data_IF_882692956429
#
_entry.id   IF_882692956429
#
_cell.length_a   1.000
_cell.length_b   1.000
_cell.length_c   1.000
_cell.angle_alpha   90.00
_cell.angle_beta   90.00
_cell.angle_gamma   90.00
#
_symmetry.space_group_name_H-M   'P 1'
#
loop_
_entity.id
_entity.type
_entity.pdbx_description
1 polymer ?
#
# COMPACT_ATOMS: atom_id res chain seq x y z
N UNK A 1 62.18 -36.27 -26.29
CA UNK A 1 61.87 -37.30 -24.77
C UNK A 1 60.81 -36.09 -23.90
N UNK A 2 59.55 -37.14 -23.17
CA UNK A 2 58.85 -38.42 -23.95
C UNK A 2 57.53 -38.04 -23.67
N UNK A 3 56.09 -39.27 -24.54
CA UNK A 3 55.17 -38.62 -24.43
C UNK A 3 54.43 -39.67 -23.73
N UNK A 4 53.74 -38.83 -22.83
CA UNK A 4 52.32 -40.33 -22.67
C UNK A 4 51.02 -39.49 -23.06
N UNK A 5 50.09 -39.88 -23.86
CA UNK A 5 48.82 -40.55 -24.22
C UNK A 5 47.73 -40.11 -23.12
N UNK A 6 46.75 -39.54 -24.36
CA UNK A 6 45.07 -39.36 -23.89
C UNK A 6 44.63 -40.94 -24.27
N UNK A 7 43.82 -41.14 -22.83
CA UNK A 7 42.58 -42.46 -23.34
C UNK A 7 41.32 -42.05 -23.41
N UNK A 8 40.83 -41.90 -24.49
CA UNK A 8 39.74 -41.35 -24.61
C UNK A 8 38.24 -42.37 -23.91
N UNK A 9 37.54 -41.52 -23.78
CA UNK A 9 36.27 -42.20 -23.20
C UNK A 9 35.13 -42.23 -23.68
N UNK A 10 33.93 -43.36 -23.80
CA UNK A 10 33.01 -43.39 -25.18
C UNK A 10 31.68 -42.58 -24.96
N UNK A 11 31.25 -41.45 -25.78
CA UNK A 11 30.00 -41.41 -25.44
C UNK A 11 28.37 -42.24 -25.55
N UNK A 12 28.17 -41.76 -24.24
CA UNK A 12 26.81 -42.34 -23.84
C UNK A 12 25.93 -41.81 -24.70
N UNK A 13 25.23 -42.30 -25.75
CA UNK A 13 24.02 -41.47 -26.41
C UNK A 13 23.04 -42.18 -25.37
N UNK A 14 21.34 -41.05 -24.94
CA UNK A 14 20.56 -41.34 -24.50
C UNK A 14 19.77 -41.87 -25.60
N UNK A 15 18.85 -43.37 -25.28
CA UNK A 15 17.77 -43.63 -25.96
C UNK A 15 16.13 -43.05 -25.69
N UNK A 16 15.74 -43.13 -26.72
CA UNK A 16 14.23 -42.62 -26.70
C UNK A 16 13.30 -43.30 -25.56
N UNK A 17 12.45 -42.62 -24.63
CA UNK A 17 11.78 -43.23 -23.85
C UNK A 17 10.14 -43.51 -24.66
N UNK A 18 9.68 -44.49 -25.08
CA UNK A 18 8.26 -44.16 -25.67
C UNK A 18 7.23 -43.70 -24.82
N UNK A 19 6.64 -42.66 -25.19
CA UNK A 19 4.86 -42.38 -24.43
C UNK A 19 4.40 -43.48 -24.26
N UNK A 20 3.55 -43.90 -22.98
CA UNK A 20 2.51 -44.68 -22.92
C UNK A 20 1.43 -44.03 -22.66
N UNK A 21 -0.22 -44.34 -23.14
CA UNK A 21 -1.04 -43.79 -23.68
C UNK A 21 -2.06 -43.63 -22.23
N UNK A 22 -2.72 -42.81 -22.55
CA UNK A 22 -4.13 -42.68 -21.48
C UNK A 22 -5.02 -43.72 -20.94
N UNK A 23 -4.89 -44.22 -20.17
CA UNK A 23 -6.34 -45.24 -19.58
C UNK A 23 -7.51 -44.45 -18.66
N UNK A 24 -8.66 -43.95 -18.93
CA UNK A 24 -9.42 -43.40 -18.35
C UNK A 24 -9.99 -44.77 -17.72
N UNK A 25 -10.97 -44.37 -16.56
CA UNK A 25 -11.75 -45.98 -15.99
C UNK A 25 -13.17 -45.09 -15.49
N UNK A 26 -13.73 -45.77 -16.43
CA UNK A 26 -15.06 -46.24 -15.84
C UNK A 26 -16.16 -45.61 -15.27
N UNK A 27 -17.40 -44.81 -15.56
CA UNK A 27 -18.46 -44.89 -15.00
C UNK A 27 -18.88 -45.80 -13.70
N UNK A 28 -18.94 -45.66 -12.41
CA UNK A 28 -19.39 -46.57 -11.75
C UNK A 28 -20.77 -45.81 -11.35
N UNK A 29 -22.05 -46.75 -11.58
CA UNK A 29 -23.08 -46.69 -11.44
C UNK A 29 -23.71 -46.43 -9.77
N UNK A 30 -24.28 -45.12 -9.33
CA UNK A 30 -24.55 -45.28 -7.87
C UNK A 30 -26.14 -44.74 -7.65
N UNK A 31 -26.66 -45.78 -7.10
CA UNK A 31 -28.41 -45.98 -7.09
C UNK A 31 -28.78 -44.78 -6.37
N UNK A 32 -30.28 -44.26 -6.86
CA UNK A 32 -31.31 -43.55 -6.35
C UNK A 32 -31.32 -43.70 -4.40
N UNK A 33 -31.28 -43.49 -3.61
CA UNK A 33 -31.63 -43.18 -2.60
C UNK A 33 -31.87 -42.01 -1.61
N UNK A 34 -32.59 -41.39 -1.48
CA UNK A 34 -33.26 -40.21 -0.95
C UNK A 34 -32.16 -39.48 -0.46
N UNK A 35 -31.84 -38.22 -0.29
CA UNK A 35 -31.12 -37.17 0.59
C UNK A 35 -31.81 -35.83 0.17
N UNK A 36 -33.38 -36.14 0.37
CA UNK A 36 -34.21 -34.36 1.25
C UNK A 36 -33.49 -34.29 2.11
N UNK A 37 -32.33 -33.40 2.32
CA UNK A 37 -32.17 -31.96 3.42
C UNK A 37 -30.43 -31.41 3.41
N UNK A 38 -29.52 -31.82 2.93
CA UNK A 38 -28.00 -31.46 3.31
C UNK A 38 -27.72 -30.32 2.07
N UNK A 39 -28.50 -30.30 0.94
CA UNK A 39 -27.87 -29.84 0.02
C UNK A 39 -28.22 -28.13 -0.15
N UNK A 40 -28.81 -27.84 0.60
CA UNK A 40 -29.75 -25.91 0.52
C UNK A 40 -28.43 -25.59 1.43
N UNK A 41 -28.25 -25.70 2.94
CA UNK A 41 -27.68 -25.30 3.75
C UNK A 41 -26.05 -25.22 2.67
N UNK A 42 -25.25 -25.56 2.22
CA UNK A 42 -23.72 -25.36 1.81
C UNK A 42 -24.35 -24.62 0.64
N UNK A 43 -25.00 -24.41 -0.46
CA UNK A 43 -25.53 -23.41 -1.10
C UNK A 43 -25.46 -22.26 -0.73
N UNK A 44 -26.62 -22.19 0.63
CA UNK A 44 -26.82 -20.79 1.37
C UNK A 44 -25.54 -20.29 1.56
N UNK A 45 -24.49 -21.15 1.97
CA UNK A 45 -23.41 -20.66 2.82
C UNK A 45 -22.37 -20.28 1.56
N UNK A 46 -22.16 -21.36 0.49
CA UNK A 46 -21.92 -20.58 -0.61
C UNK A 46 -22.06 -19.44 -1.68
N UNK A 47 -23.55 -18.97 -1.34
CA UNK A 47 -24.11 -17.99 -1.69
C UNK A 47 -23.76 -16.43 -1.37
N UNK A 48 -23.79 -17.04 0.42
CA UNK A 48 -23.23 -15.52 1.56
C UNK A 48 -22.00 -15.68 1.56
N UNK A 49 -21.13 -16.58 0.92
CA UNK A 49 -19.39 -16.33 1.10
C UNK A 49 -19.48 -15.48 -0.05
N UNK A 50 -20.46 -15.22 -1.19
CA UNK A 50 -20.10 -14.40 -2.69
C UNK A 50 -20.54 -13.42 -2.30
N UNK A 51 -21.66 -12.77 -1.56
CA UNK A 51 -22.17 -11.48 -0.94
C UNK A 51 -21.16 -11.12 -0.52
N UNK A 52 -20.40 -11.53 0.49
CA UNK A 52 -19.65 -10.89 1.83
C UNK A 52 -18.67 -10.48 1.02
N UNK A 53 -17.96 -11.25 0.02
CA UNK A 53 -16.87 -10.92 -0.83
C UNK A 53 -16.86 -9.84 -1.83
N UNK A 54 -18.38 -9.44 -2.77
CA UNK A 54 -18.55 -8.73 -2.97
C UNK A 54 -18.73 -7.28 -1.95
N UNK A 55 -18.77 -6.93 -0.93
CA UNK A 55 -18.90 -5.79 -0.33
C UNK A 55 -17.61 -5.88 0.37
N UNK A 56 -17.13 -6.52 0.67
CA UNK A 56 -15.41 -6.78 0.70
C UNK A 56 -14.93 -6.02 -0.32
N UNK A 57 -14.41 -6.24 -1.16
CA UNK A 57 -14.41 -5.46 -2.54
C UNK A 57 -14.34 -4.16 -2.64
N UNK A 58 -15.87 -4.11 -2.49
CA UNK A 58 -16.10 -2.70 -2.44
C UNK A 58 -15.67 -1.69 -0.85
N UNK A 59 -15.43 -1.97 -0.20
CA UNK A 59 -14.36 -1.62 1.26
C UNK A 59 -13.27 -1.84 0.34
N UNK A 60 -12.40 -2.63 -0.08
CA UNK A 60 -11.07 -2.38 -0.19
C UNK A 60 -11.07 -0.80 -1.84
N UNK A 61 -12.09 -0.75 -2.49
CA UNK A 61 -12.32 -0.03 -3.71
C UNK A 61 -12.30 1.14 -2.77
N UNK A 62 -13.30 1.38 -2.15
CA UNK A 62 -13.41 2.73 -1.10
C UNK A 62 -11.99 3.15 -0.69
N UNK A 63 -11.73 1.88 0.02
CA UNK A 63 -9.82 2.54 0.63
C UNK A 63 -9.16 2.70 -0.04
N UNK A 64 -8.86 2.36 -1.35
CA UNK A 64 -7.75 2.98 -2.55
C UNK A 64 -7.75 4.46 -2.96
N UNK A 65 -9.41 4.67 -2.53
CA UNK A 65 -9.21 6.31 -3.24
C UNK A 65 -8.21 7.31 -1.80
N UNK A 66 -7.98 6.63 -0.87
CA UNK A 66 -6.79 7.51 0.08
C UNK A 66 -4.65 6.80 -0.49
N UNK A 67 -4.91 6.40 -1.42
CA UNK A 67 -3.57 5.68 -1.44
C UNK A 67 -2.27 6.90 -1.76
N UNK A 68 -1.71 7.03 -1.08
CA UNK A 68 -0.69 7.93 -0.87
C UNK A 68 -0.56 9.12 0.52
N UNK A 69 -2.24 8.79 1.01
CA UNK A 69 -2.56 10.05 2.13
C UNK A 69 -2.78 9.75 3.11
N UNK A 70 -2.76 8.13 3.31
CA UNK A 70 -2.92 7.48 5.26
C UNK A 70 -1.94 7.68 5.75
N UNK A 71 -0.86 7.51 5.04
CA UNK A 71 0.43 7.16 6.07
C UNK A 71 0.95 8.36 7.22
N UNK A 72 0.94 7.88 8.51
CA UNK A 72 1.12 6.24 9.23
C UNK A 72 0.27 5.94 9.22
N UNK A 73 -1.36 5.97 9.11
CA UNK A 73 -2.29 5.33 9.05
C UNK A 73 -2.48 4.23 8.03
N UNK A 74 -3.50 3.29 8.20
CA UNK A 74 -4.03 2.44 7.18
C UNK A 74 -4.74 2.63 6.47
N UNK A 75 -4.82 2.15 5.29
CA UNK A 75 -6.13 2.60 4.03
C UNK A 75 -8.05 1.34 5.06
N UNK A 76 -8.90 2.42 5.12
CA UNK A 76 -9.59 1.52 5.56
C UNK A 76 -11.05 1.76 4.72
N UNK A 77 -11.75 0.85 4.08
CA UNK A 77 -13.32 1.08 3.56
C UNK A 77 -14.09 0.52 4.71
N UNK A 78 -15.26 0.92 4.75
CA UNK A 78 -16.62 0.60 5.55
C UNK A 78 -18.00 0.66 4.49
N UNK A 79 -18.56 -0.54 4.61
CA UNK A 79 -19.32 -0.61 3.90
C UNK A 79 -21.28 -0.93 4.94
N UNK A 80 -21.99 -0.27 4.99
CA UNK A 80 -23.29 -0.38 6.02
C UNK A 80 -24.40 -0.84 4.92
N UNK A 81 -24.86 -2.45 4.78
CA UNK A 81 -25.49 -3.57 4.15
C UNK A 81 -27.10 -3.41 5.02
N UNK A 82 -28.55 -3.13 4.86
CA UNK A 82 -29.52 -3.54 5.02
C UNK A 82 -30.23 -4.16 4.04
N UNK A 83 -30.65 -5.09 4.58
CA UNK A 83 -31.81 -5.91 3.44
C UNK A 83 -31.57 -5.94 1.87
N UNK A 84 -29.97 -6.75 2.02
CA UNK A 84 -29.08 -6.75 0.56
C UNK A 84 -28.56 -5.30 -0.04
N UNK A 85 -29.28 -4.00 0.49
CA UNK A 85 -28.74 -2.80 -0.43
C UNK A 85 -27.69 -2.14 0.41
N UNK A 86 -26.45 -1.61 0.17
CA UNK A 86 -25.67 -0.25 0.53
C UNK A 86 -26.59 0.39 1.37
N UNK A 87 -26.63 1.23 2.33
CA UNK A 87 -27.31 2.49 2.75
C UNK A 87 -26.63 3.59 3.48
N UNK A 88 -24.82 2.84 3.59
CA UNK A 88 -23.12 3.91 3.34
C UNK A 88 -22.39 3.49 3.26
N UNK A 89 -21.68 4.21 2.72
CA UNK A 89 -20.17 4.00 2.48
C UNK A 89 -19.27 4.92 3.14
N UNK A 90 -18.31 4.80 3.17
CA UNK A 90 -17.07 5.62 4.23
C UNK A 90 -15.52 4.90 3.52
N UNK A 91 -14.49 6.00 3.80
CA UNK A 91 -13.12 5.38 3.42
C UNK A 91 -12.25 6.29 4.20
N UNK A 92 -11.06 6.43 4.87
CA UNK A 92 -10.10 7.20 5.62
C UNK A 92 -9.37 7.97 4.56
N UNK A 93 -9.56 9.14 4.20
CA UNK A 93 -9.20 10.36 3.36
C UNK A 93 -7.25 10.22 3.79
N UNK A 94 -7.13 10.85 4.75
CA UNK A 94 -5.81 11.21 5.37
C UNK A 94 -5.09 10.88 6.29
N UNK A 95 -4.29 10.59 6.73
CA UNK A 95 -3.45 11.35 7.65
C UNK A 95 -3.29 12.43 8.29
N UNK A 96 -3.41 12.68 10.18
CA UNK A 96 -3.44 13.81 10.63
C UNK A 96 -4.80 14.43 10.54
N UNK A 97 -6.28 13.18 9.76
CA UNK A 97 -7.61 13.17 10.05
C UNK A 97 -7.16 12.52 10.82
N UNK A 98 -8.39 12.55 12.08
CA UNK A 98 -8.46 12.01 13.50
C UNK A 98 -8.31 10.54 12.50
N UNK A 99 -7.51 9.65 13.40
CA UNK A 99 -7.82 8.50 14.53
C UNK A 99 -6.30 8.47 15.30
N UNK A 100 -6.50 8.04 16.49
CA UNK A 100 -5.41 7.59 17.83
C UNK A 100 -5.18 8.92 18.91
N UNK A 101 -4.67 9.93 18.68
CA UNK A 101 -4.11 10.68 19.62
C UNK A 101 -4.48 12.62 20.45
N UNK A 102 -5.17 13.14 19.38
CA UNK A 102 -5.54 14.43 19.74
C UNK A 102 -6.71 15.04 19.46
N UNK A 103 -8.10 14.60 19.76
CA UNK A 103 -9.13 15.83 19.35
C UNK A 103 -10.01 15.98 20.44
N UNK A 104 -10.03 16.98 21.88
CA UNK A 104 -11.30 17.30 22.88
C UNK A 104 -12.15 18.46 21.73
N UNK A 105 -11.26 18.90 20.80
CA UNK A 105 -12.23 20.31 20.66
C UNK A 105 -13.00 20.37 19.59
N UNK A 106 -12.98 19.53 18.52
CA UNK A 106 -13.71 18.97 17.22
C UNK A 106 -15.18 18.51 17.82
N UNK A 107 -14.91 17.44 18.17
CA UNK A 107 -16.90 17.11 18.44
C UNK A 107 -17.52 17.78 19.53
N UNK A 108 -17.19 18.57 20.49
CA UNK A 108 -17.54 19.79 21.11
C UNK A 108 -18.28 20.96 20.03
N UNK A 109 -17.18 21.29 18.76
CA UNK A 109 -17.92 22.02 17.96
C UNK A 109 -18.81 21.42 17.04
N UNK A 110 -18.86 20.08 16.43
CA UNK A 110 -19.66 19.73 15.58
C UNK A 110 -20.92 19.27 16.41
N UNK A 111 -20.96 19.00 17.67
CA UNK A 111 -22.34 18.71 18.46
C UNK A 111 -23.20 20.00 18.81
N UNK A 112 -22.25 21.29 19.17
CA UNK A 112 -22.71 22.73 18.91
C UNK A 112 -23.34 23.26 17.66
N UNK A 113 -22.27 22.70 16.18
CA UNK A 113 -23.07 23.07 15.30
C UNK A 113 -24.61 22.48 15.27
N UNK A 114 -24.48 21.17 15.17
CA UNK A 114 -25.50 19.92 14.99
C UNK A 114 -27.12 20.69 15.92
N UNK A 115 -26.65 21.15 16.81
CA UNK A 115 -27.48 21.70 18.25
C UNK A 115 -28.27 22.82 17.91
N UNK A 116 -27.17 24.27 17.40
CA UNK A 116 -27.64 25.28 16.34
C UNK A 116 -28.21 25.11 15.15
N UNK A 117 -28.03 24.21 14.39
CA UNK A 117 -28.92 23.99 13.50
C UNK A 117 -29.67 23.45 13.86
N UNK A 118 -30.48 22.25 14.39
CA UNK A 118 -31.68 21.87 15.02
C UNK A 118 -32.64 22.85 15.66
N UNK A 119 -31.96 23.34 16.43
CA UNK A 119 -32.84 24.45 17.54
C UNK A 119 -33.13 25.26 16.74
N UNK A 120 -32.85 25.66 15.30
CA UNK A 120 -33.42 26.76 14.54
C UNK A 120 -34.20 26.72 13.13
N UNK A 121 -34.42 24.87 13.09
CA UNK A 121 -35.42 24.58 11.92
C UNK A 121 -36.41 24.83 13.15
N UNK A 122 -36.67 25.03 14.71
CA UNK A 122 -37.49 25.23 15.28
C UNK A 122 -37.81 26.90 15.43
N UNK A 123 -36.86 27.81 15.13
CA UNK A 123 -37.12 29.12 15.83
C UNK A 123 -37.35 29.81 14.93
N UNK A 124 -38.06 31.15 14.46
CA UNK A 124 -38.67 31.74 13.62
C UNK A 124 -37.52 33.33 13.03
N UNK A 125 -35.83 32.51 13.33
CA UNK A 125 -35.29 34.07 13.51
C UNK A 125 -34.45 33.71 12.23
N UNK A 126 -34.04 34.41 11.50
CA UNK A 126 -33.34 34.08 10.48
C UNK A 126 -31.66 34.60 10.37
N UNK A 127 -30.61 34.03 9.92
CA UNK A 127 -29.28 34.19 9.92
C UNK A 127 -29.18 34.82 8.15
N UNK A 128 -28.23 35.74 8.04
CA UNK A 128 -27.72 36.27 6.94
C UNK A 128 -27.08 35.09 5.79
N UNK A 129 -26.93 35.03 4.73
CA UNK A 129 -26.68 33.93 3.90
C UNK A 129 -25.28 33.55 4.21
N UNK A 130 -24.59 34.53 4.84
CA UNK A 130 -23.12 34.21 5.28
C UNK A 130 -22.90 33.58 6.27
N UNK A 131 -23.39 33.52 7.80
CA UNK A 131 -23.56 32.41 8.55
C UNK A 131 -24.07 30.74 7.92
N UNK A 132 -24.63 30.88 7.08
CA UNK A 132 -24.97 28.83 7.04
C UNK A 132 -24.02 28.72 6.00
N UNK A 133 -23.88 29.57 4.95
CA UNK A 133 -22.31 29.40 3.94
C UNK A 133 -21.19 28.65 4.84
N UNK A 134 -21.02 29.72 5.86
CA UNK A 134 -19.98 29.21 6.70
C UNK A 134 -20.16 28.00 7.81
N UNK A 135 -21.26 27.80 8.26
CA UNK A 135 -21.53 26.31 8.96
C UNK A 135 -21.24 25.47 8.22
N UNK A 136 -21.89 25.33 6.55
CA UNK A 136 -21.68 24.46 5.71
C UNK A 136 -19.98 24.19 5.64
N UNK A 137 -19.09 25.52 5.28
CA UNK A 137 -18.33 25.11 5.01
C UNK A 137 -17.61 24.36 6.02
N UNK A 138 -17.34 25.28 7.32
CA UNK A 138 -17.10 24.78 8.67
C UNK A 138 -17.57 22.69 9.16
N UNK A 139 -18.60 22.75 8.73
CA UNK A 139 -19.45 21.05 8.70
C UNK A 139 -18.75 20.65 7.57
N UNK A 140 -18.19 20.57 6.30
CA UNK A 140 -16.94 19.97 5.33
C UNK A 140 -15.88 20.29 5.81
N UNK A 141 -15.62 20.64 6.53
CA UNK A 141 -14.37 20.87 6.62
C UNK A 141 -13.82 19.31 7.70
N UNK A 142 -14.81 19.68 8.74
CA UNK A 142 -15.02 18.90 9.84
C UNK A 142 -15.26 17.43 9.40
N UNK A 143 -16.11 17.47 8.31
CA UNK A 143 -16.17 16.07 7.49
C UNK A 143 -14.69 15.93 6.66
N UNK A 144 -14.08 15.91 7.21
CA UNK A 144 -12.65 15.40 6.60
C UNK A 144 -12.33 14.68 7.74
N UNK A 145 -12.38 14.93 9.11
CA UNK A 145 -11.54 14.78 10.26
C UNK A 145 -12.62 13.56 10.86
N UNK A 146 -12.70 12.56 10.34
CA UNK A 146 -14.09 11.23 10.98
C UNK A 146 -12.92 9.58 10.21
N UNK A 147 -13.46 9.10 10.78
CA UNK A 147 -13.19 7.21 10.70
C UNK A 147 -13.92 6.99 9.36
N UNK A 148 -13.47 6.41 8.70
CA UNK A 148 -14.06 5.46 7.56
C UNK A 148 -16.10 4.78 8.15
N UNK A 149 -15.64 4.47 9.23
CA UNK A 149 -16.72 3.58 9.78
C UNK A 149 -17.63 4.70 10.35
N UNK A 150 -17.61 5.48 10.80
CA UNK A 150 -18.30 7.03 11.02
C UNK A 150 -18.78 7.40 9.97
N UNK A 151 -18.40 7.80 8.69
CA UNK A 151 -18.47 8.11 7.18
C UNK A 151 -19.94 7.48 6.88
N UNK A 152 -19.80 5.89 6.61
CA UNK A 152 -20.52 4.95 6.48
C UNK A 152 -21.70 5.31 7.37
N UNK A 153 -21.36 4.74 8.60
CA UNK A 153 -22.87 4.99 9.66
C UNK A 153 -23.74 6.34 9.80
N UNK A 154 -23.16 6.79 9.28
CA UNK A 154 -23.95 8.38 9.62
C UNK A 154 -24.64 8.65 8.08
N UNK A 155 -23.69 8.07 7.14
CA UNK A 155 -24.15 8.19 5.66
C UNK A 155 -25.67 7.08 5.59
N UNK A 156 -25.75 6.05 6.50
CA UNK A 156 -26.44 4.82 7.07
C UNK A 156 -28.06 5.88 7.56
N UNK A 157 -27.37 6.63 8.68
CA UNK A 157 -28.35 7.01 9.40
C UNK A 157 -29.10 6.06 10.21
N UNK A 158 -30.20 6.19 10.35
CA UNK A 158 -31.41 5.04 10.73
C UNK A 158 -31.02 3.77 10.27
N UNK A 159 -31.02 3.54 9.16
CA UNK A 159 -30.37 2.22 8.35
C UNK A 159 -29.64 1.33 8.78
N UNK A 160 -28.75 2.16 9.66
CA UNK A 160 -28.11 1.36 10.08
C UNK A 160 -28.13 0.20 11.53
N UNK A 161 -29.28 0.92 12.20
CA UNK A 161 -30.00 -0.29 13.15
C UNK A 161 -30.23 -1.86 12.45
N UNK A 162 -29.79 -2.70 13.35
CA UNK A 162 -29.79 -4.46 12.79
C UNK A 162 -29.10 -4.37 11.53
N UNK A 163 -28.26 -3.44 10.99
CA UNK A 163 -27.93 -4.01 9.09
C UNK A 163 -26.27 -4.53 9.66
N UNK A 164 -25.92 -4.74 8.74
CA UNK A 164 -24.74 -5.60 8.59
C UNK A 164 -23.58 -4.69 8.33
N UNK A 165 -22.31 -4.56 8.97
CA UNK A 165 -20.92 -3.81 8.56
C UNK A 165 -20.08 -4.17 7.72
N UNK A 166 -19.68 -3.80 6.46
CA UNK A 166 -18.38 -4.67 6.26
C UNK A 166 -16.88 -3.44 6.50
N UNK A 167 -15.85 -4.48 6.84
CA UNK A 167 -14.94 -2.91 7.04
C UNK A 167 -13.53 -3.94 6.83
N UNK A 168 -12.60 -3.66 5.82
CA UNK A 168 -11.60 -3.97 5.66
C UNK A 168 -10.50 -4.47 6.28
N UNK A 169 -10.24 -3.79 7.31
CA UNK A 169 -9.94 -3.75 8.54
C UNK A 169 -10.67 -3.78 10.28
N UNK A 170 -9.74 -4.68 11.29
CA UNK A 170 -10.59 -4.26 12.37
C UNK A 170 -10.80 -3.34 13.31
N UNK A 171 -12.20 -2.92 13.26
CA UNK A 171 -12.55 -1.49 14.09
C UNK A 171 -11.44 -1.38 15.23
N UNK A 172 -11.13 -0.09 15.76
CA UNK A 172 -10.57 -0.04 16.56
C UNK A 172 -11.05 0.03 17.90
N UNK A 173 -10.39 -0.36 18.80
CA UNK A 173 -10.80 -0.32 20.04
C UNK A 173 -10.11 0.55 21.33
N UNK A 174 -9.55 1.57 20.87
CA UNK A 174 -8.38 2.27 21.41
C UNK A 174 -9.34 3.94 21.71
N UNK A 175 -9.23 4.40 22.56
CA UNK A 175 -9.50 6.00 23.05
C UNK A 175 -8.36 6.64 22.19
N UNK A 176 -8.99 7.38 21.26
CA UNK A 176 -7.89 8.31 20.59
C UNK A 176 -8.04 9.77 20.43
N UNK A 177 -8.10 10.56 19.26
CA UNK A 177 -8.26 11.39 18.71
C UNK A 177 -10.09 11.64 18.79
N UNK A 178 -10.47 10.43 18.31
CA UNK A 178 -12.05 10.20 18.07
C UNK A 178 -12.28 9.27 19.06
N UNK A 179 -13.57 8.77 19.34
CA UNK A 179 -13.70 7.48 19.84
C UNK A 179 -13.41 6.66 19.46
N UNK A 180 -13.86 4.91 19.91
CA UNK A 180 -13.28 4.16 19.31
C UNK A 180 -14.28 4.00 18.26
N UNK A 181 -13.71 3.01 16.97
CA UNK A 181 -15.20 2.80 15.92
C UNK A 181 -15.83 1.67 16.36
N UNK A 182 -15.44 1.05 17.53
CA UNK A 182 -16.55 0.03 17.74
C UNK A 182 -17.80 0.30 18.55
N UNK A 183 -17.33 1.51 19.69
CA UNK A 183 -18.46 2.32 19.96
C UNK A 183 -19.36 3.04 18.75
N UNK A 184 -19.35 3.56 17.82
CA UNK A 184 -20.17 3.49 16.86
C UNK A 184 -20.98 2.76 16.16
N UNK A 185 -20.08 1.63 16.40
CA UNK A 185 -20.84 0.13 15.53
C UNK A 185 -22.11 -0.22 16.50
N UNK A 186 -21.61 -0.50 18.13
CA UNK A 186 -22.35 -0.63 18.89
C UNK A 186 -23.87 0.34 19.09
N UNK A 187 -23.49 1.70 19.47
CA UNK A 187 -24.41 2.34 19.33
C UNK A 187 -25.14 2.24 18.42
N UNK A 188 -24.42 2.75 17.23
CA UNK A 188 -26.02 2.16 15.89
C UNK A 188 -26.51 0.91 16.00
N UNK A 189 -26.23 0.04 16.99
CA UNK A 189 -26.57 -1.30 17.09
C UNK A 189 -26.48 -2.20 15.63
N UNK A 190 -25.46 -1.85 15.36
CA UNK A 190 -25.24 -3.07 13.88
C UNK A 190 -25.88 -4.57 14.41
N UNK A 191 -26.62 -5.36 13.61
CA UNK A 191 -26.41 -6.70 14.02
C UNK A 191 -25.08 -7.65 13.67
N UNK A 192 -24.26 -7.17 12.69
CA UNK A 192 -23.73 -7.40 12.82
C UNK A 192 -22.17 -6.73 12.15
N UNK A 193 -20.98 -7.47 12.12
CA UNK A 193 -20.01 -6.85 11.46
C UNK A 193 -18.89 -7.95 10.87
N UNK A 194 -18.68 -7.90 9.61
CA UNK A 194 -17.87 -8.56 8.71
C UNK A 194 -16.27 -7.98 8.46
N UNK A 195 -15.13 -8.25 8.96
CA UNK A 195 -14.02 -8.03 9.14
C UNK A 195 -13.14 -8.51 8.02
N UNK A 196 -12.47 -7.70 7.19
CA UNK A 196 -11.65 -8.32 5.98
C UNK A 196 -10.49 -8.74 6.36
N UNK A 197 -9.46 -8.37 7.52
CA UNK A 197 -8.60 -8.72 8.29
C UNK A 197 -8.43 -8.02 9.74
N UNK A 198 -7.51 -9.00 10.73
CA UNK A 198 -7.44 -8.29 11.71
C UNK A 198 -6.38 -7.12 12.27
N UNK A 199 -6.66 -6.35 13.30
CA UNK A 199 -5.30 -5.26 13.16
C UNK A 199 -4.01 -6.37 12.91
N UNK A 200 -2.75 -6.02 12.51
CA UNK A 200 -1.28 -6.85 12.67
C UNK A 200 -0.82 -6.08 13.87
N UNK A 201 -1.07 -5.03 14.64
CA UNK A 201 -0.33 -4.56 15.85
C UNK A 201 -0.68 -5.57 16.69
N UNK A 202 0.32 -6.32 17.38
CA UNK A 202 -0.25 -7.08 18.38
C UNK A 202 -0.82 -6.88 19.94
N UNK A 203 -0.62 -6.15 19.78
CA UNK A 203 -0.97 -4.84 21.46
C UNK A 203 -2.28 -5.02 21.12
N UNK A 204 -3.20 -4.28 19.67
CA UNK A 204 -4.23 -4.44 19.32
C UNK A 204 -5.61 -4.99 18.48
N UNK A 205 -4.51 -6.50 18.02
CA UNK A 205 -5.42 -7.88 17.74
C UNK A 205 -5.92 -8.13 18.45
N UNK A 206 -7.27 -8.31 17.68
CA UNK A 206 -8.67 -9.33 18.11
C UNK A 206 -9.24 -7.85 18.97
N UNK A 207 -8.87 -7.35 20.12
CA UNK A 207 -9.51 -6.81 20.95
C UNK A 207 -10.70 -5.73 20.32
N UNK A 208 -10.71 -4.71 19.64
CA UNK A 208 -11.99 -4.35 18.84
C UNK A 208 -13.17 -6.02 18.24
N UNK A 209 -12.56 -6.57 18.20
CA UNK A 209 -13.57 -7.86 17.85
C UNK A 209 -14.18 -8.55 18.83
N UNK A 210 -13.37 -9.02 19.63
CA UNK A 210 -13.75 -9.07 21.62
C UNK A 210 -15.33 -7.75 22.20
N UNK A 211 -14.34 -6.65 21.80
CA UNK A 211 -15.87 -5.92 22.41
C UNK A 211 -17.03 -5.84 21.23
N UNK A 212 -17.06 -6.19 20.16
CA UNK A 212 -17.91 -6.04 19.45
C UNK A 212 -18.79 -7.82 19.79
N UNK A 213 -18.42 -8.57 19.96
CA UNK A 213 -18.98 -9.61 20.96
C UNK A 213 -19.03 -9.63 21.96
N UNK A 214 -18.54 -8.91 22.49
CA UNK A 214 -19.12 -8.88 24.05
C UNK A 214 -20.61 -7.71 24.26
N UNK A 215 -20.49 -6.64 23.57
CA UNK A 215 -21.69 -6.78 22.99
C UNK A 215 -23.09 -6.99 22.40
N UNK A 216 -22.98 -8.48 22.16
CA UNK A 216 -23.82 -9.52 21.73
C UNK A 216 -23.95 -8.76 20.11
N UNK A 217 -23.26 -8.19 19.01
CA UNK A 217 -22.66 -7.83 17.61
C UNK A 217 -21.90 -9.67 17.23
N UNK A 218 -22.52 -9.90 16.28
CA UNK A 218 -22.05 -10.95 15.37
C UNK A 218 -20.85 -10.63 14.67
N UNK A 219 -20.12 -11.11 14.55
CA UNK A 219 -18.48 -10.82 13.96
C UNK A 219 -18.05 -12.13 13.45
N UNK A 220 -17.70 -11.83 12.14
CA UNK A 220 -16.81 -12.67 11.02
C UNK A 220 -15.49 -12.08 10.36
N UNK A 221 -14.87 -12.71 10.16
CA UNK A 221 -13.52 -12.49 10.73
C UNK A 221 -12.69 -13.07 9.27
N UNK A 222 -11.87 -12.49 8.27
CA UNK A 222 -11.42 -13.21 6.80
C UNK A 222 -12.00 -13.36 5.80
N UNK A 223 -12.82 -12.38 5.45
CA UNK A 223 -13.39 -12.55 4.12
C UNK A 223 -12.58 -11.25 3.16
N UNK A 224 -11.84 -11.44 2.25
CA UNK A 224 -11.21 -11.28 0.95
C UNK A 224 -9.83 -10.80 2.15
N UNK A 225 -9.44 -11.78 2.75
CA UNK A 225 -8.45 -11.55 3.48
C UNK A 225 -7.04 -11.03 2.74
N UNK A 226 -6.86 -11.52 1.64
CA UNK A 226 -5.48 -11.51 1.00
C UNK A 226 -5.70 -9.82 0.74
N UNK A 227 -6.77 -9.71 0.09
CA UNK A 227 -6.89 -8.20 -0.53
C UNK A 227 -6.63 -7.01 0.36
N UNK A 228 -7.19 -7.45 1.44
CA UNK A 228 -7.45 -6.38 2.52
C UNK A 228 -5.91 -6.32 2.76
N UNK A 229 -5.20 -7.42 3.03
CA UNK A 229 -3.49 -7.85 3.34
C UNK A 229 -2.98 -7.02 2.56
N UNK A 230 -2.77 -7.53 1.37
CA UNK A 230 -2.13 -6.34 0.38
C UNK A 230 -2.60 -4.90 -0.40
N UNK A 231 -4.05 -4.49 0.08
CA UNK A 231 -3.97 -3.11 0.30
C UNK A 231 -3.41 -2.49 1.48
N UNK A 232 -3.38 -2.62 2.24
CA UNK A 232 -1.99 -2.53 3.79
C UNK A 232 -0.47 -3.17 3.86
N UNK A 233 0.00 -3.36 2.71
CA UNK A 233 1.09 -4.08 2.97
C UNK A 233 2.29 -3.60 3.62
N UNK A 234 2.17 -2.30 3.05
CA UNK A 234 3.49 -1.56 3.80
C UNK A 234 3.36 -1.07 5.16
N UNK A 235 1.80 -0.48 5.98
CA UNK A 235 1.72 -0.63 6.99
C UNK A 235 1.31 -1.77 7.86
N UNK A 236 1.17 -3.19 7.34
CA UNK A 236 1.46 -4.22 7.69
C UNK A 236 2.64 -4.91 8.28
N UNK A 237 3.81 -4.32 7.54
CA UNK A 237 5.29 -4.66 7.43
C UNK A 237 5.79 -4.01 8.53
N UNK A 238 5.12 -2.25 8.63
CA UNK A 238 6.36 -1.67 9.79
C UNK A 238 5.61 -1.85 10.86
N UNK A 239 4.24 -2.35 11.09
CA UNK A 239 3.63 -2.72 12.21
C UNK A 239 4.24 -4.12 12.73
N UNK A 240 4.79 -4.85 12.50
CA UNK A 240 5.10 -6.08 12.39
C UNK A 240 6.99 -6.24 12.60
N UNK A 241 7.48 -5.01 12.09
CA UNK A 241 9.41 -4.84 12.08
C UNK A 241 9.66 -3.62 12.13
N UNK A 242 8.88 -2.26 12.81
CA UNK A 242 9.51 -0.90 12.37
C UNK A 242 9.95 -0.60 11.75
N UNK A 243 10.17 -0.69 10.23
CA UNK A 243 10.39 -0.67 9.14
C UNK A 243 9.92 -0.02 8.48
N UNK A 244 10.18 0.77 7.44
CA UNK A 244 9.43 1.18 5.96
C UNK A 244 9.38 0.09 5.17
N UNK A 245 8.14 -0.12 4.39
CA UNK A 245 7.99 -1.38 3.65
C UNK A 245 9.04 -0.63 2.13
N UNK A 246 9.79 -1.66 1.85
CA UNK A 246 10.69 -1.12 0.54
C UNK A 246 10.12 -1.63 -0.63
N UNK A 247 10.16 -1.09 -2.00
CA UNK A 247 10.17 -1.84 -3.26
C UNK A 247 11.03 -1.19 -4.15
N UNK A 248 12.13 -2.35 -4.52
CA UNK A 248 12.90 -1.93 -5.88
C UNK A 248 12.36 -1.65 -6.81
N UNK A 249 12.49 -0.92 -7.85
CA UNK A 249 12.06 -0.69 -8.71
C UNK A 249 13.23 -0.06 -9.99
N UNK A 250 13.47 -0.92 -11.42
CA UNK A 250 14.34 -0.57 -12.04
C UNK A 250 13.74 -0.75 -13.62
N UNK A 251 14.35 -0.16 -14.26
CA UNK A 251 13.75 0.10 -15.92
C UNK A 251 15.50 -0.75 -16.59
N UNK A 252 14.90 -1.62 -16.98
CA UNK A 252 15.85 -2.23 -18.20
C UNK A 252 15.95 -2.33 -19.29
N UNK A 253 16.72 -2.05 -20.43
CA UNK A 253 16.50 -2.65 -21.97
C UNK A 253 16.18 -3.85 -22.08
N UNK A 254 16.51 -4.55 -23.53
CA UNK A 254 15.70 -5.72 -23.56
C UNK A 254 17.13 -7.14 -23.01
N UNK A 255 18.26 -6.24 -23.49
CA UNK A 255 19.48 -7.28 -23.34
C UNK A 255 20.34 -6.91 -21.71
N UNK A 256 19.12 -6.24 -20.50
CA UNK A 256 19.44 -6.51 -19.35
C UNK A 256 20.13 -4.94 -18.85
N UNK A 257 20.48 -4.02 -19.42
CA UNK A 257 20.99 -2.95 -18.75
C UNK A 257 20.44 -1.95 -18.16
N UNK A 258 20.87 -1.79 -17.58
CA UNK A 258 19.74 -0.75 -16.32
C UNK A 258 20.15 0.59 -16.86
N UNK A 259 19.04 1.49 -17.13
CA UNK A 259 18.95 2.82 -17.43
C UNK A 259 17.89 3.58 -16.96
N UNK A 260 18.18 4.97 -16.96
CA UNK A 260 17.35 5.97 -16.19
C UNK A 260 16.30 6.72 -17.60
N UNK A 261 15.71 5.97 -18.46
CA UNK A 261 15.16 5.79 -19.27
C UNK A 261 13.65 5.28 -18.86
N UNK A 262 12.71 5.97 -19.03
CA UNK A 262 11.23 5.65 -18.14
C UNK A 262 10.31 5.04 -19.37
N UNK A 263 9.55 4.37 -19.65
CA UNK A 263 8.80 3.71 -20.50
C UNK A 263 8.08 4.87 -21.24
N UNK A 264 7.42 4.86 -22.44
CA UNK A 264 6.42 5.73 -22.75
C UNK A 264 4.92 5.81 -22.10
N UNK A 265 5.05 6.95 -21.55
CA UNK A 265 3.55 7.22 -20.81
C UNK A 265 3.55 6.85 -19.41
N UNK A 266 4.70 6.48 -19.15
CA UNK A 266 4.44 5.75 -17.72
C UNK A 266 4.36 6.81 -16.80
N UNK A 267 5.28 7.90 -17.12
CA UNK A 267 5.36 8.97 -16.01
C UNK A 267 4.59 10.11 -15.98
N UNK A 268 3.09 9.37 -17.25
CA UNK A 268 2.25 10.82 -17.75
C UNK A 268 1.10 10.26 -16.25
N UNK A 269 0.08 11.24 -16.44
CA UNK A 269 -1.24 10.41 -15.77
C UNK A 269 -1.80 9.60 -16.22
N UNK A 270 -2.30 8.70 -15.11
CA UNK A 270 -2.86 7.13 -15.22
C UNK A 270 -1.27 6.10 -15.89
N UNK A 271 -0.33 6.53 -15.84
CA UNK A 271 1.37 6.34 -15.91
C UNK A 271 1.02 5.44 -14.89
N UNK A 272 1.83 4.34 -14.56
CA UNK A 272 1.92 3.25 -13.85
C UNK A 272 3.53 3.96 -12.71
N UNK A 273 3.87 4.69 -13.32
CA UNK A 273 5.34 5.48 -12.75
C UNK A 273 4.62 6.19 -11.92
N UNK A 274 3.68 7.26 -12.60
CA UNK A 274 2.97 8.18 -12.07
C UNK A 274 2.02 7.97 -10.58
N UNK A 275 1.37 6.41 -10.87
CA UNK A 275 0.41 5.67 -9.81
C UNK A 275 1.65 5.46 -8.34
N UNK A 276 2.76 4.94 -8.77
CA UNK A 276 3.76 4.47 -7.84
C UNK A 276 4.39 5.63 -7.26
N UNK A 277 4.41 6.91 -7.82
CA UNK A 277 4.45 8.55 -7.19
C UNK A 277 3.37 8.71 -6.68
N UNK A 278 2.37 8.49 -6.50
CA UNK A 278 1.22 8.98 -6.04
C UNK A 278 0.88 8.15 -4.70
N UNK A 279 1.19 6.54 -4.62
CA UNK A 279 0.91 5.72 -3.90
C UNK A 279 1.97 5.45 -2.69
N UNK A 280 3.18 5.56 -2.96
CA UNK A 280 4.36 5.84 -1.96
C UNK A 280 5.03 7.31 -1.61
N UNK A 281 5.07 6.71 -0.15
CA UNK A 281 5.13 7.75 0.99
C UNK A 281 6.31 8.15 0.73
N UNK A 282 7.59 7.78 0.24
CA UNK A 282 8.91 8.41 -0.30
C UNK A 282 9.63 7.54 -1.67
N UNK A 283 10.59 8.24 -1.80
CA UNK A 283 11.22 7.64 -2.98
C UNK A 283 13.13 7.84 -3.13
N UNK A 284 13.50 6.56 -2.69
CA UNK A 284 14.93 6.65 -2.16
C UNK A 284 15.39 6.84 -3.92
N UNK A 285 16.66 7.74 -4.58
CA UNK A 285 17.03 8.42 -5.63
C UNK A 285 18.77 7.79 -4.87
N UNK A 286 19.59 8.04 -5.63
CA UNK A 286 21.23 8.74 -5.86
C UNK A 286 21.35 9.85 -5.83
N UNK A 287 22.45 10.75 -5.31
CA UNK A 287 22.67 12.05 -5.57
C UNK A 287 23.00 12.24 -7.31
N UNK A 288 23.42 11.24 -7.88
CA UNK A 288 24.00 11.57 -8.94
C UNK A 288 22.47 11.83 -10.06
N UNK A 289 21.49 10.66 -9.33
CA UNK A 289 20.09 11.17 -10.66
C UNK A 289 19.65 12.37 -10.04
N UNK A 290 19.67 12.62 -8.55
CA UNK A 290 19.48 14.09 -8.33
C UNK A 290 19.98 15.47 -9.18
N UNK A 291 21.49 15.49 -9.06
CA UNK A 291 21.94 16.23 -9.94
C UNK A 291 21.49 16.19 -11.55
N UNK A 292 21.59 15.15 -12.15
CA UNK A 292 20.99 15.04 -13.73
C UNK A 292 19.77 15.21 -14.17
N UNK A 293 18.39 14.48 -13.47
CA UNK A 293 17.53 14.37 -13.93
C UNK A 293 16.38 15.06 -13.03
N UNK A 294 15.10 15.35 -13.21
CA UNK A 294 14.11 15.66 -12.64
C UNK A 294 13.82 14.46 -11.99
N UNK A 295 13.57 15.26 -10.30
CA UNK A 295 13.20 14.39 -9.67
C UNK A 295 11.66 13.54 -9.75
N UNK A 296 11.21 12.19 -9.20
CA UNK A 296 10.20 11.32 -9.90
C UNK A 296 9.13 12.10 -8.92
N UNK A 297 8.19 12.86 -9.53
CA UNK A 297 6.76 13.11 -9.26
C UNK A 297 5.67 12.28 -10.07
N UNK A 298 4.55 12.45 -9.21
CA UNK A 298 3.86 11.96 -9.67
C UNK A 298 2.46 13.16 -10.45
N UNK A 299 1.99 12.39 -11.38
CA UNK A 299 1.10 13.53 -12.28
C UNK A 299 -0.30 13.05 -12.19
N UNK A 300 -0.82 12.74 -11.07
CA UNK A 300 -1.88 12.13 -10.76
C UNK A 300 -3.05 13.03 -10.20
N UNK A 301 -3.97 13.61 -10.48
CA UNK A 301 -4.86 14.79 -9.67
C UNK A 301 -4.68 14.36 -8.49
N UNK A 302 -4.77 15.54 -7.21
CA UNK A 302 -4.58 15.54 -5.71
C UNK A 302 -3.05 14.94 -5.42
N UNK A 303 -2.42 14.73 -6.30
CA UNK A 303 -1.30 13.40 -5.55
C UNK A 303 -0.66 14.24 -4.53
N UNK A 304 -0.25 13.07 -3.47
CA UNK A 304 0.56 14.34 -2.41
C UNK A 304 2.03 13.64 -3.16
N UNK A 305 2.94 14.22 -3.20
CA UNK A 305 3.78 14.18 -4.07
C UNK A 305 4.66 13.40 -3.20
N UNK A 306 5.96 12.43 -3.01
CA UNK A 306 6.36 11.30 -2.31
C UNK A 306 7.59 12.61 -1.81
N UNK A 307 7.91 11.89 -0.73
CA UNK A 307 9.32 12.63 -0.10
C UNK A 307 10.26 11.94 -0.30
N UNK A 308 11.61 13.11 -0.56
CA UNK A 308 12.81 12.80 -1.98
C UNK A 308 13.62 12.14 -1.09
N UNK A 309 14.20 11.07 -1.18
CA UNK A 309 15.06 10.66 -0.17
C UNK A 309 16.73 10.40 -0.75
N UNK A 310 17.35 11.36 -0.86
CA UNK A 310 18.61 11.23 -1.63
C UNK A 310 19.69 10.81 -0.99
N UNK A 311 20.73 9.45 -0.91
CA UNK A 311 21.30 9.02 -0.82
C UNK A 311 22.76 9.93 -1.49
N UNK A 312 23.73 10.50 -0.21
CA UNK A 312 24.81 11.12 -1.10
C UNK A 312 25.94 10.02 -0.17
N UNK A 313 26.42 9.20 -0.83
CA UNK A 313 28.29 8.31 -0.47
C UNK A 313 29.11 9.17 -1.23
N UNK A 314 30.20 9.38 -0.54
CA UNK A 314 31.48 9.88 -1.22
C UNK A 314 30.73 11.21 -1.72
N UNK A 315 29.89 12.08 -1.56
CA UNK A 315 30.05 13.46 -2.06
C UNK A 315 30.76 14.47 -1.57
N UNK A 316 31.18 15.45 -2.51
CA UNK A 316 32.07 16.87 -2.34
C UNK A 316 31.39 17.45 -0.60
N UNK A 317 31.93 18.62 -0.66
CA UNK A 317 31.52 19.47 0.66
C UNK A 317 29.95 20.54 0.02
N UNK A 318 29.77 20.09 -1.11
CA UNK A 318 28.61 20.58 -2.03
C UNK A 318 27.72 19.81 -2.91
N UNK A 319 26.23 19.55 -2.23
CA UNK A 319 25.35 18.62 -3.16
C UNK A 319 24.32 19.67 -4.25
N UNK A 320 24.26 19.96 -5.30
CA UNK A 320 23.50 20.83 -5.88
C UNK A 320 21.78 19.98 -6.76
N UNK A 321 20.89 20.22 -6.17
CA UNK A 321 19.86 19.82 -6.43
C UNK A 321 18.87 20.46 -7.71
N UNK A 322 19.45 20.82 -8.92
CA UNK A 322 18.61 21.48 -10.38
C UNK A 322 17.22 21.57 -10.13
N UNK A 323 16.82 20.51 -10.17
CA UNK A 323 15.12 20.08 -10.16
C UNK A 323 14.35 20.27 -8.86
N UNK A 324 15.12 20.75 -7.73
CA UNK A 324 14.06 21.18 -6.66
C UNK A 324 14.47 22.55 -6.27
N UNK A 325 12.75 23.04 -6.05
CA UNK A 325 12.38 24.44 -5.74
C UNK A 325 12.87 24.67 -4.42
N UNK A 326 13.26 25.85 -3.86
CA UNK A 326 13.43 25.99 -2.13
C UNK A 326 11.83 25.98 -1.81
N UNK A 327 10.48 26.35 -2.60
CA UNK A 327 9.56 26.06 -1.56
C UNK A 327 9.57 24.59 -1.53
N UNK A 328 9.89 23.65 -2.47
CA UNK A 328 9.73 22.19 -2.18
C UNK A 328 10.94 21.21 -1.40
N UNK A 329 11.72 21.72 -0.66
CA UNK A 329 12.74 21.62 -0.28
C UNK A 329 12.60 20.66 0.71
N UNK A 330 11.44 21.59 1.89
CA UNK A 330 11.23 20.61 2.76
C UNK A 330 10.33 19.46 2.59
N UNK A 331 10.25 18.71 1.29
CA UNK A 331 9.92 17.37 0.78
C UNK A 331 11.48 16.70 0.69
N UNK A 332 12.78 17.09 0.91
CA UNK A 332 13.75 16.14 0.29
C UNK A 332 14.45 15.99 2.24
N UNK A 333 14.94 14.96 1.78
CA UNK A 333 16.33 15.15 2.99
C UNK A 333 17.35 14.03 2.25
N UNK A 334 18.45 14.80 2.38
CA UNK A 334 19.94 13.98 1.76
C UNK A 334 20.14 13.03 3.45
N UNK A 335 20.87 12.00 3.13
CA UNK A 335 21.36 10.74 4.07
C UNK A 335 22.66 11.08 3.35
N UNK A 336 24.04 11.20 3.93
CA UNK A 336 25.12 11.47 3.54
C UNK A 336 25.85 10.76 4.58
N UNK A 337 27.25 10.31 4.32
CA UNK A 337 28.25 9.57 4.80
C UNK A 337 28.80 10.78 5.84
N UNK A 338 28.95 12.13 5.39
CA UNK A 338 30.04 13.08 5.91
C UNK A 338 29.21 14.13 5.71
N UNK A 339 29.22 15.60 6.27
CA UNK A 339 28.79 16.51 6.05
C UNK A 339 28.56 17.19 4.65
N UNK A 340 27.82 17.32 3.94
CA UNK A 340 27.30 18.07 3.14
C UNK A 340 26.50 19.68 2.94
N UNK A 341 27.15 20.15 2.38
CA UNK A 341 26.20 21.67 1.80
C UNK A 341 25.09 20.92 0.72
N UNK A 342 23.78 21.25 0.53
CA UNK A 342 23.17 21.28 0.03
C UNK A 342 22.26 22.71 -0.91
N UNK A 343 22.32 22.57 -1.90
CA UNK A 343 21.43 23.64 -2.81
C UNK A 343 20.00 22.93 -3.36
N UNK A 344 18.62 23.61 -3.52
CA UNK A 344 18.74 24.37 -2.67
C UNK A 344 18.39 24.74 -1.26
N UNK A 345 18.72 25.63 -0.31
CA UNK A 345 18.69 25.89 1.42
C UNK A 345 17.48 24.99 1.70
N UNK A 346 17.14 24.98 2.48
CA UNK A 346 16.01 24.56 3.42
C UNK A 346 15.98 22.66 3.10
N UNK A 347 16.68 22.32 2.31
CA UNK A 347 17.10 20.78 2.24
C UNK A 347 17.52 19.90 3.55
N UNK A 348 16.22 19.20 4.24
CA UNK A 348 17.47 18.53 5.27
C UNK A 348 18.30 17.51 5.11
N UNK A 349 19.56 17.27 5.67
CA UNK A 349 20.56 16.61 5.54
C UNK A 349 21.24 16.08 7.35
N UNK A 350 21.03 14.82 6.62
CA UNK A 350 21.28 13.67 7.85
C UNK A 350 21.99 12.49 7.88
N UNK A 351 23.61 13.37 8.12
CA UNK A 351 24.60 12.30 8.46
C UNK A 351 24.75 11.04 9.15
N UNK A 352 24.97 10.05 8.63
CA UNK A 352 24.75 8.65 8.84
C UNK A 352 25.93 8.04 9.14
N UNK A 353 26.31 7.36 10.19
CA UNK A 353 27.57 6.74 10.38
C UNK A 353 27.71 5.32 9.54
N UNK A 354 26.75 4.65 9.27
CA UNK A 354 26.74 4.06 8.32
C UNK A 354 25.26 3.93 7.57
N UNK A 355 25.89 3.97 6.06
CA UNK A 355 24.54 3.92 4.98
C UNK A 355 24.56 2.79 4.60
N UNK A 356 23.69 1.78 4.85
CA UNK A 356 22.86 0.70 4.76
C UNK A 356 21.31 0.90 4.43
N UNK A 357 20.74 0.31 3.59
CA UNK A 357 19.35 0.44 3.60
C UNK A 357 18.56 -0.16 4.59
N UNK A 358 19.00 -1.23 5.20
CA UNK A 358 18.08 -1.38 6.42
C UNK A 358 17.95 -0.02 7.66
N UNK A 359 19.05 0.24 8.26
CA UNK A 359 19.18 1.84 8.96
C UNK A 359 18.13 2.57 8.34
N UNK A 360 17.92 3.21 7.00
CA UNK A 360 17.27 3.92 6.22
C UNK A 360 15.90 4.07 6.36
N UNK A 361 15.76 2.50 6.08
CA UNK A 361 14.04 2.02 6.51
C UNK A 361 13.41 2.32 8.01
N UNK A 362 14.67 2.01 8.71
CA UNK A 362 14.21 2.07 9.71
C UNK A 362 13.70 3.83 10.48
N UNK A 363 14.89 4.74 9.98
CA UNK A 363 14.89 5.72 10.14
C UNK A 363 13.75 7.00 9.84
N UNK A 364 13.39 5.64 8.10
CA UNK A 364 11.84 6.29 7.52
C UNK A 364 10.83 6.00 8.25
N UNK A 365 10.74 4.97 8.86
CA UNK A 365 9.44 4.63 9.40
C UNK A 365 9.27 5.11 10.78
N UNK A 366 10.16 5.60 11.33
CA UNK A 366 10.50 6.63 13.00
C UNK A 366 9.95 7.84 12.05
N UNK A 367 10.19 8.32 11.22
CA UNK A 367 9.75 9.63 10.32
C UNK A 367 8.40 9.30 10.01
N UNK A 368 7.54 8.28 10.60
CA UNK A 368 5.91 8.00 9.54
C UNK A 368 5.67 7.37 8.27
N UNK A 369 6.68 7.43 7.94
CA UNK A 369 6.68 6.66 6.23
C UNK A 369 6.60 4.91 6.25
N UNK A 370 5.37 4.76 5.47
CA UNK A 370 5.32 3.13 5.61
C UNK A 370 5.87 2.22 4.68
N UNK A 371 5.91 3.07 3.47
CA UNK A 371 6.52 2.64 2.06
C UNK A 371 7.40 3.72 1.27
N UNK A 372 8.48 2.67 1.11
CA UNK A 372 9.44 3.90 0.54
C UNK A 372 9.80 2.82 -1.17
N UNK A 373 10.12 3.38 -2.29
CA UNK A 373 10.20 2.80 -3.60
C UNK A 373 11.78 3.41 -3.50
N UNK A 374 12.59 2.28 -3.87
CA UNK A 374 14.07 2.16 -4.08
C UNK A 374 14.02 2.21 -5.91
N UNK A 375 14.50 3.62 -6.53
CA UNK A 375 13.92 3.85 -7.88
C UNK A 375 15.62 3.42 -8.91
N UNK A 376 15.83 2.30 -8.84
CA UNK A 376 17.47 1.96 -9.34
C UNK A 376 17.08 2.39 -10.76
N UNK A 377 17.90 3.72 -10.97
CA UNK A 377 18.06 4.22 -12.64
C UNK A 377 19.69 4.17 -13.00
N UNK A 378 20.36 3.77 -12.76
CA UNK A 378 21.51 3.95 -12.59
C UNK A 378 22.45 3.01 -12.14
N UNK A 379 23.49 2.20 -12.98
CA UNK A 379 24.57 1.38 -11.93
C UNK A 379 25.82 1.93 -11.41
N UNK A 380 25.17 3.09 -10.56
CA UNK A 380 26.87 3.66 -9.84
C UNK A 380 27.01 2.51 -8.68
N UNK A 381 28.39 2.56 -8.20
CA UNK A 381 28.89 1.60 -7.54
C UNK A 381 28.46 2.09 -6.25
N UNK A 382 28.28 3.12 -5.39
CA UNK A 382 27.74 3.42 -4.32
C UNK A 382 26.36 3.23 -4.07
N UNK A 383 25.29 3.75 -5.15
CA UNK A 383 24.05 3.68 -4.66
C UNK A 383 23.47 1.92 -5.24
N UNK A 384 24.28 1.15 -6.06
CA UNK A 384 24.71 -0.55 -6.29
C UNK A 384 24.78 -0.74 -4.33
N UNK A 385 25.73 -0.69 -3.99
CA UNK A 385 26.24 -1.36 -2.70
C UNK A 385 25.29 -1.38 -1.64
N UNK A 386 24.21 -0.22 -1.64
CA UNK A 386 23.66 -0.18 -0.61
C UNK A 386 22.01 -1.23 -0.83
N UNK A 387 21.82 -1.97 -2.33
CA UNK A 387 21.19 -3.25 -2.50
C UNK A 387 21.93 -4.44 -2.22
N UNK A 388 23.51 -4.35 -2.27
CA UNK A 388 23.84 -5.59 -1.60
C UNK A 388 23.20 -6.73 -0.78
N UNK A 389 23.09 -7.35 -0.95
CA UNK A 389 22.62 -8.79 -0.32
C UNK A 389 20.89 -8.56 0.27
N UNK A 390 20.41 -7.51 -0.49
CA UNK A 390 18.96 -6.97 0.08
C UNK A 390 17.83 -8.49 0.19
N UNK A 391 18.28 -9.53 -0.35
CA UNK A 391 17.85 -10.52 -0.51
C UNK A 391 17.98 -11.68 0.67
N UNK A 392 18.99 -11.84 1.38
CA UNK A 392 19.54 -12.07 2.41
C UNK A 392 18.79 -11.75 3.65
N UNK A 393 18.69 -9.98 3.49
CA UNK A 393 18.78 -9.24 4.85
C UNK A 393 17.11 -9.10 5.03
N UNK A 394 16.67 -9.62 3.75
CA UNK A 394 15.37 -9.15 3.71
C UNK A 394 14.54 -8.01 3.57
N UNK A 395 15.65 -6.82 3.37
CA UNK A 395 15.19 -5.24 3.17
C UNK A 395 14.16 -4.82 2.35
N UNK A 396 14.35 -5.82 1.02
CA UNK A 396 13.64 -5.22 0.17
C UNK A 396 12.43 -6.76 0.58
N UNK A 397 11.18 -5.90 0.26
CA UNK A 397 10.04 -7.03 0.51
C UNK A 397 8.97 -7.17 -1.44
N UNK A 398 9.43 -6.07 -2.29
CA UNK A 398 9.14 -6.64 -3.45
C UNK A 398 9.67 -5.73 -4.80
N UNK A 399 10.09 -6.47 -6.14
CA UNK A 399 10.45 -5.47 -7.10
C UNK A 399 9.68 -5.44 -7.85
N UNK A 400 9.44 -4.49 -8.96
CA UNK A 400 8.68 -3.77 -10.12
C UNK A 400 10.11 -3.63 -10.98
N UNK A 401 10.13 -4.22 -12.04
CA UNK A 401 11.06 -3.79 -13.35
C UNK A 401 10.34 -3.66 -14.42
N UNK A 402 10.63 -2.59 -14.88
CA UNK A 402 10.07 -2.27 -16.39
C UNK A 402 11.27 -2.58 -17.32
N UNK A 403 10.72 -3.79 -18.77
CA UNK A 403 11.48 -3.72 -19.92
C UNK A 403 11.26 -2.72 -21.11
N UNK A 404 11.87 -2.13 -21.42
CA UNK A 404 12.02 -1.40 -22.61
C UNK A 404 12.38 -2.29 -23.67
N UNK A 405 11.64 -1.64 -24.84
CA UNK A 405 11.64 -2.26 -25.88
C UNK A 405 12.75 -2.07 -26.96
N UNK A 406 13.95 -1.79 -25.95
CA UNK A 406 15.06 -1.39 -26.83
C UNK A 406 16.24 -1.72 -26.51
N UNK A 407 17.31 -2.41 -27.34
CA UNK A 407 18.63 -2.49 -27.11
C UNK A 407 19.74 -1.41 -26.86
N UNK A 408 20.53 -1.68 -25.92
CA UNK A 408 21.43 -0.62 -25.40
C UNK A 408 22.63 -0.98 -25.58
N UNK A 409 23.70 -0.01 -26.38
CA UNK A 409 25.01 -0.35 -26.27
C UNK A 409 25.21 -0.36 -24.85
N UNK A 410 27.07 -1.17 -24.69
CA UNK A 410 27.36 -1.00 -23.48
C UNK A 410 28.87 -1.15 -23.81
N UNK A 411 29.77 -0.47 -22.90
CA UNK A 411 30.88 -0.43 -23.26
C UNK A 411 31.86 -1.21 -22.36
N UNK A 412 30.81 -2.35 -21.40
CA UNK A 412 31.84 -3.59 -21.08
C UNK A 412 31.21 -4.23 -20.50
N UNK A 413 31.43 -5.22 -20.13
CA UNK A 413 30.81 -6.27 -18.68
C UNK A 413 30.47 -5.43 -17.54
N UNK A 414 28.87 -4.52 -18.24
CA UNK A 414 27.98 -3.92 -17.13
C UNK A 414 27.46 -4.45 -16.48
N UNK A 415 27.60 -5.12 -14.89
CA UNK A 415 26.43 -5.58 -14.19
C UNK A 415 24.81 -5.90 -14.73
N UNK A 416 25.04 -7.11 -14.95
CA UNK A 416 23.57 -7.58 -16.19
C UNK A 416 22.59 -7.70 -14.63
N UNK A 417 22.03 -5.97 -14.51
CA UNK A 417 20.78 -6.48 -12.97
C UNK A 417 22.11 -6.31 -11.90
N UNK A 418 21.70 -5.94 -10.77
CA UNK A 418 22.48 -5.53 -9.62
C UNK A 418 21.83 -6.92 -8.81
N UNK A 419 22.77 -7.61 -8.11
CA UNK A 419 22.92 -8.74 -7.82
C UNK A 419 23.81 -9.35 -6.24
N UNK A 420 22.95 -9.28 -5.49
CA UNK A 420 24.04 -10.25 -4.29
C UNK A 420 24.52 -11.71 -4.43
N UNK A 421 25.28 -12.14 -3.59
CA UNK A 421 25.77 -13.46 -3.48
C UNK A 421 25.35 -14.55 -3.90
N UNK A 422 23.76 -14.87 -4.18
CA UNK A 422 23.06 -15.88 -4.17
C UNK A 422 21.75 -15.71 -5.07
N UNK A 423 21.07 -16.29 -5.72
CA UNK A 423 20.30 -16.52 -6.45
C UNK A 423 18.60 -16.90 -5.56
N UNK A 424 17.28 -16.06 -5.81
CA UNK A 424 16.22 -16.38 -4.85
C UNK A 424 15.64 -16.78 -6.07
N UNK A 425 13.86 -17.34 -5.81
CA UNK A 425 12.67 -17.30 -6.85
C UNK A 425 12.30 -16.47 -6.03
N UNK A 426 11.36 -15.28 -7.16
CA UNK A 426 10.28 -14.38 -6.71
C UNK A 426 9.22 -15.24 -6.28
N UNK A 427 8.35 -14.95 -5.76
CA UNK A 427 6.65 -15.37 -5.74
C UNK A 427 5.97 -14.39 -6.07
N UNK A 428 4.75 -14.69 -6.38
CA UNK A 428 3.34 -14.16 -7.04
C UNK A 428 4.02 -13.09 -8.23
N UNK A 429 4.77 -13.49 -8.84
CA UNK A 429 5.10 -12.79 -10.09
C UNK A 429 3.96 -12.48 -11.04
N UNK A 430 3.52 -11.07 -11.66
CA UNK A 430 2.81 -10.68 -12.44
C UNK A 430 3.39 -9.81 -13.34
N UNK A 431 3.00 -9.92 -14.50
CA UNK A 431 3.29 -9.25 -15.67
C UNK A 431 2.03 -8.89 -16.93
N UNK A 432 2.55 -7.48 -17.24
CA UNK A 432 1.54 -6.73 -17.94
C UNK A 432 2.11 -5.89 -19.11
N UNK A 433 1.49 -5.63 -20.35
CA UNK A 433 2.49 -4.82 -21.07
C UNK A 433 1.87 -3.30 -20.71
N UNK A 434 2.16 -2.53 -21.45
CA UNK A 434 2.10 -1.19 -20.57
C UNK A 434 3.01 -0.47 -22.19
N UNK A 435 2.27 0.64 -22.83
CA UNK A 435 2.83 1.22 -23.94
C UNK A 435 3.58 0.47 -24.94
N UNK A 436 3.87 -0.93 -24.82
CA UNK A 436 4.96 -1.44 -25.71
C UNK A 436 6.13 -1.88 -24.45
N UNK A 437 6.39 -1.17 -23.52
CA UNK A 437 7.08 -1.80 -22.33
C UNK A 437 6.66 -3.18 -21.05
N UNK A 438 7.34 -3.91 -21.22
CA UNK A 438 7.43 -5.04 -20.21
C UNK A 438 7.14 -4.87 -18.59
N UNK A 439 6.09 -4.55 -17.98
CA UNK A 439 6.22 -5.03 -16.61
C UNK A 439 6.06 -5.69 -15.99
N UNK A 440 7.11 -6.31 -15.24
CA UNK A 440 7.16 -7.53 -14.39
C UNK A 440 6.88 -6.74 -12.63
N UNK A 441 6.24 -7.29 -11.46
CA UNK A 441 5.89 -7.32 -10.17
C UNK A 441 6.16 -8.85 -9.43
N UNK A 442 6.86 -8.41 -8.78
CA UNK A 442 6.98 -9.44 -7.51
C UNK A 442 7.28 -9.24 -6.48
N UNK A 443 7.24 -10.45 -5.35
CA UNK A 443 7.58 -10.81 -4.25
C UNK A 443 9.00 -11.06 -3.90
N UNK A 444 9.72 -10.96 -2.66
CA UNK A 444 11.16 -11.24 -2.50
C UNK A 444 10.87 -12.68 -1.31
#
# INVERSE_FOLDING_TARGET
MASSSLVSRPHLTPRPVRAAALASPSRARVAAGGLVGRGMRCQAQAAAGDLDGHYMRRCVELARKAAGHTSPNPMVGCVIVRDGRVVGEGFHPKAGQPHAEVTHVLHYLASLLDALILHKKESTLGFSGSAASFCQKLGAALNKLISSQVFALRDAGDLAENATAYVSLEPCNHYGRTPPCTEALIKAKVKEVVVGMTDPNPIVASKGIEKLQGAGIDVRVGVEEALCRRLNEAYIHRMLTGKAFATLRATLSMNGIVTNQIGKGADQSGGYYSQLMKEYDGVIISSDLAKMSTLPVSHEAGANQPQYIIIAQGESSRLHIPSLSEEHASKAIVLADSPVTVEPAGVEVAVLRQIDLDSILQLLAQRGLCSVLVDFREAGESFASLLNDFQEDKVVQKVVVEVLPVWLASEGLNNLAFGGSQSFPLKNVEHREVNGSLLLEGYV
#
